data_IF_992427342511
#
_entry.id   IF_992427342511
#
_cell.length_a   1.000
_cell.length_b   1.000
_cell.length_c   1.000
_cell.angle_alpha   90.00
_cell.angle_beta   90.00
_cell.angle_gamma   90.00
#
_symmetry.space_group_name_H-M   'P 1'
#
loop_
_entity.id
_entity.type
_entity.pdbx_description
1 polymer ?
#
# COMPACT_ATOMS: atom_id res chain seq x y z
N UNK A 1 -12.83 16.16 -9.43
CA UNK A 1 -12.10 15.79 -8.42
C UNK A 1 -12.20 14.26 -8.67
N UNK A 2 -11.36 13.35 -9.06
CA UNK A 2 -10.73 11.98 -9.58
C UNK A 2 -11.70 11.12 -8.58
N UNK A 3 -12.67 10.19 -9.21
CA UNK A 3 -12.98 9.68 -7.88
C UNK A 3 -12.53 8.91 -7.07
N UNK A 4 -12.58 9.19 -5.83
CA UNK A 4 -12.15 8.23 -4.57
C UNK A 4 -11.65 7.09 -4.61
N UNK A 5 -11.24 6.00 -5.16
CA UNK A 5 -11.88 4.31 -5.12
C UNK A 5 -12.26 4.36 -3.98
N UNK A 6 -13.16 3.33 -3.77
CA UNK A 6 -14.04 2.77 -2.67
C UNK A 6 -12.92 2.85 -1.94
N UNK A 7 -13.31 3.64 -0.63
CA UNK A 7 -12.21 3.29 0.59
C UNK A 7 -12.40 1.71 1.27
N UNK A 8 -11.14 1.46 1.54
CA UNK A 8 -11.13 0.16 1.87
C UNK A 8 -11.49 -0.16 3.08
N UNK A 9 -11.56 -0.82 4.03
CA UNK A 9 -11.97 -1.25 5.16
C UNK A 9 -11.27 -2.19 5.84
N UNK A 10 -10.52 -2.34 7.30
CA UNK A 10 -9.83 -3.21 8.08
C UNK A 10 -10.47 -4.54 7.66
N UNK A 11 -9.59 -5.36 7.43
CA UNK A 11 -10.03 -6.54 6.79
C UNK A 11 -9.90 -7.26 5.50
N UNK A 12 -10.24 -6.03 4.69
CA UNK A 12 -10.21 -6.32 2.90
C UNK A 12 -9.21 -6.97 2.54
N UNK A 13 -9.19 -8.13 1.82
CA UNK A 13 -7.97 -8.63 0.67
C UNK A 13 -8.44 -7.37 -0.58
N UNK A 14 -6.85 -6.86 -0.75
CA UNK A 14 -6.84 -6.11 -2.27
C UNK A 14 -5.71 -6.54 -2.71
N UNK A 15 -5.58 -5.74 -3.85
CA UNK A 15 -4.56 -6.54 -4.84
C UNK A 15 -3.80 -5.86 -5.64
N UNK A 16 -2.61 -5.69 -5.48
CA UNK A 16 -1.36 -4.86 -6.38
C UNK A 16 -1.88 -5.14 -7.66
N UNK A 17 -2.04 -3.79 -8.30
CA UNK A 17 -2.23 -3.54 -9.27
C UNK A 17 -1.30 -3.22 -10.07
N UNK A 18 0.30 -2.56 -9.65
CA UNK A 18 1.53 -2.21 -10.08
C UNK A 18 2.69 -2.86 -8.90
N UNK A 19 3.43 -2.45 -9.04
CA UNK A 19 4.54 -2.74 -8.31
C UNK A 19 4.65 -1.86 -7.03
N UNK A 20 4.44 -2.35 -5.78
CA UNK A 20 4.06 -1.48 -4.33
C UNK A 20 5.27 -1.67 -3.57
N UNK A 21 5.59 -0.36 -3.08
CA UNK A 21 7.18 -0.32 -2.01
C UNK A 21 6.09 -0.52 -0.65
N UNK A 22 6.44 -1.22 0.02
CA UNK A 22 6.25 -1.42 1.38
C UNK A 22 6.99 -0.68 2.50
N UNK A 23 6.35 -0.21 3.09
CA UNK A 23 7.13 1.22 4.21
C UNK A 23 6.50 0.74 5.40
N UNK A 24 7.67 1.09 6.44
CA UNK A 24 7.65 1.03 8.10
C UNK A 24 6.62 1.89 8.22
N UNK A 25 6.50 3.52 7.98
CA UNK A 25 5.98 4.37 8.31
C UNK A 25 4.96 5.06 6.77
N UNK A 26 3.50 5.39 7.24
CA UNK A 26 3.20 6.01 6.12
C UNK A 26 4.41 7.36 5.29
N UNK A 27 3.97 8.01 4.39
CA UNK A 27 5.44 8.51 3.26
C UNK A 27 5.97 8.59 2.76
N UNK A 28 6.50 8.86 1.74
CA UNK A 28 7.55 8.79 1.02
C UNK A 28 8.67 10.20 0.87
N UNK A 29 8.31 11.05 1.14
CA UNK A 29 8.82 12.27 1.39
C UNK A 29 10.13 12.73 2.65
N UNK A 30 11.47 12.52 2.58
CA UNK A 30 11.67 12.80 3.55
C UNK A 30 12.66 11.27 4.31
N UNK A 31 12.06 10.11 3.54
CA UNK A 31 12.44 8.89 4.44
C UNK A 31 13.97 8.05 3.81
N UNK A 32 14.60 7.53 5.08
CA UNK A 32 15.60 6.94 4.75
C UNK A 32 15.27 5.89 3.60
N UNK A 33 16.62 5.15 3.02
CA UNK A 33 16.07 3.91 2.02
C UNK A 33 15.96 3.06 3.07
N UNK A 34 16.22 3.04 4.50
CA UNK A 34 15.70 1.83 5.50
C UNK A 34 14.32 1.86 5.90
N UNK A 35 13.86 2.71 5.38
CA UNK A 35 11.97 3.10 5.73
C UNK A 35 11.52 2.15 5.25
N UNK A 36 12.17 0.83 3.56
CA UNK A 36 11.62 0.20 2.76
C UNK A 36 11.77 -1.19 3.58
N UNK A 37 10.93 -1.68 3.26
CA UNK A 37 10.58 -3.27 3.96
C UNK A 37 10.50 -4.22 2.74
N UNK A 38 9.65 -3.78 2.07
CA UNK A 38 9.60 -4.74 0.75
C UNK A 38 9.03 -4.13 -0.54
N UNK A 39 9.44 -5.01 -1.69
CA UNK A 39 8.82 -4.32 -2.68
C UNK A 39 8.09 -5.75 -3.37
N UNK A 40 7.21 -5.28 -3.57
CA UNK A 40 5.38 -6.14 -3.99
C UNK A 40 5.43 -6.17 -5.21
N UNK A 41 5.36 -6.98 -5.78
CA UNK A 41 5.04 -7.48 -7.27
C UNK A 41 3.19 -7.27 -7.37
N UNK A 42 3.35 -6.38 -8.96
CA UNK A 42 1.71 -6.72 -9.19
C UNK A 42 1.40 -8.11 -9.18
N UNK A 43 -0.37 -8.01 -8.55
CA UNK A 43 -1.04 -9.43 -8.53
C UNK A 43 -1.01 -9.89 -7.17
N UNK A 44 -0.17 -9.84 -6.47
CA UNK A 44 0.12 -10.09 -4.92
C UNK A 44 -1.21 -9.22 -4.34
N UNK A 45 -1.61 -10.11 -3.64
CA UNK A 45 -2.47 -10.05 -2.66
C UNK A 45 -2.23 -9.34 -1.30
N UNK A 46 -3.05 -8.55 -0.59
CA UNK A 46 -2.81 -7.54 0.74
C UNK A 46 -4.03 -7.95 1.38
N UNK A 47 -3.69 -7.36 2.96
CA UNK A 47 -4.54 -7.56 3.65
C UNK A 47 -4.60 -5.91 4.34
N UNK A 48 -5.46 -5.25 4.30
CA UNK A 48 -5.86 -3.95 5.37
C UNK A 48 -6.22 -3.75 6.76
N UNK A 49 -5.27 -3.63 7.46
CA UNK A 49 -4.83 -3.66 8.85
C UNK A 49 -5.19 -2.31 9.60
N UNK A 50 -5.30 -1.11 8.44
CA UNK A 50 -5.95 0.42 9.11
C UNK A 50 -5.53 1.48 7.82
N UNK A 51 -5.64 2.46 8.16
CA UNK A 51 -5.69 3.65 7.92
C UNK A 51 -7.40 4.11 7.56
N UNK A 52 -7.59 4.95 6.32
CA UNK A 52 -6.50 5.74 5.31
C UNK A 52 -5.98 6.82 5.85
N UNK A 53 -4.66 6.81 5.90
CA UNK A 53 -3.96 8.14 6.19
C UNK A 53 -3.04 9.14 5.43
N UNK A 54 -3.53 10.46 5.44
CA UNK A 54 -3.01 11.70 4.20
C UNK A 54 -1.79 11.87 4.35
N UNK A 55 -0.67 11.13 3.68
CA UNK A 55 0.52 12.07 4.01
C UNK A 55 1.57 12.00 2.90
N UNK A 56 2.33 13.29 2.50
CA UNK A 56 3.05 13.69 1.75
C UNK A 56 1.90 13.73 0.12
N UNK A 57 0.97 14.26 0.05
CA UNK A 57 -0.14 14.30 -0.95
C UNK A 57 -0.67 13.14 -1.42
N UNK A 58 -0.36 12.11 -0.87
CA UNK A 58 -0.96 10.49 -0.82
C UNK A 58 -1.85 10.02 0.14
N UNK A 59 -2.71 9.38 -0.38
CA UNK A 59 -3.85 7.82 0.60
C UNK A 59 -2.83 6.75 1.02
N UNK A 60 -2.50 6.62 2.07
CA UNK A 60 -1.64 5.76 2.94
C UNK A 60 -2.54 4.43 3.38
N UNK A 61 -2.26 3.20 3.28
CA UNK A 61 -2.51 2.40 3.76
C UNK A 61 -1.94 1.38 4.96
N UNK A 62 -2.15 0.83 5.66
CA UNK A 62 -1.38 -0.32 6.54
C UNK A 62 -1.89 -1.24 6.19
N UNK A 63 -0.60 -2.45 5.65
CA UNK A 63 -1.00 -3.64 5.29
C UNK A 63 -0.74 -4.46 5.48
N UNK A 64 -1.03 -6.32 5.29
CA UNK A 64 -0.27 -7.11 5.82
C UNK A 64 -0.08 -7.98 4.38
N UNK A 65 1.40 -8.24 3.80
CA UNK A 65 2.01 -8.90 2.72
C UNK A 65 2.25 -10.38 3.42
N UNK A 66 2.06 -11.01 2.67
CA UNK A 66 2.64 -12.68 2.90
C UNK A 66 3.28 -13.07 1.72
N UNK A 67 4.94 -12.90 1.79
CA UNK A 67 5.81 -12.86 0.21
C UNK A 67 5.09 -14.51 0.11
N UNK A 68 5.81 -15.11 -1.00
CA UNK A 68 6.11 -15.94 -1.81
C UNK A 68 6.32 -17.24 -0.84
N UNK A 69 7.53 -16.92 -0.14
CA UNK A 69 8.40 -17.71 0.89
C UNK A 69 7.89 -18.33 2.04
N UNK A 70 6.21 -16.91 2.21
CA UNK A 70 5.49 -17.49 3.59
C UNK A 70 5.86 -16.67 4.91
N UNK A 71 6.86 -15.80 4.36
CA UNK A 71 7.41 -14.58 5.56
C UNK A 71 6.29 -13.35 5.72
N UNK A 72 5.56 -12.85 6.54
CA UNK A 72 5.04 -11.95 7.02
C UNK A 72 5.37 -10.56 7.11
N UNK A 73 5.20 -9.66 6.20
CA UNK A 73 5.55 -8.18 6.83
C UNK A 73 4.29 -7.30 6.73
N UNK A 74 4.07 -6.50 8.25
CA UNK A 74 3.36 -5.46 7.74
C UNK A 74 4.06 -4.06 8.31
N UNK A 75 3.26 -3.27 6.78
CA UNK A 75 3.65 -2.00 6.98
C UNK A 75 2.66 -1.04 6.15
N UNK A 76 3.15 0.11 5.44
CA UNK A 76 2.07 0.91 4.62
C UNK A 76 2.83 1.09 3.12
N UNK A 77 1.59 1.26 2.63
CA UNK A 77 1.73 1.46 0.95
C UNK A 77 0.94 2.71 0.07
N UNK A 78 0.87 3.12 -0.39
CA UNK A 78 0.50 4.38 -1.19
C UNK A 78 -0.60 3.64 -2.11
N UNK A 79 -2.58 4.37 -2.05
CA UNK A 79 -3.53 4.21 -2.41
C UNK A 79 -3.52 4.38 -4.10
N UNK A 80 -2.59 4.70 -4.78
CA UNK A 80 -2.18 5.66 -5.88
C UNK A 80 -0.56 5.76 -5.99
N UNK A 81 -0.29 5.83 -7.19
CA UNK A 81 1.35 6.78 -7.81
C UNK A 81 1.35 7.97 -7.54
N UNK A 82 2.10 8.79 -7.75
CA UNK A 82 2.07 10.16 -8.12
C UNK A 82 1.48 10.29 -9.31
N UNK A 83 1.48 9.26 -10.18
CA UNK A 83 0.92 10.08 -11.57
C UNK A 83 -1.05 9.61 -11.24
N UNK A 84 -1.36 9.42 -10.25
CA UNK A 84 -2.82 8.74 -10.01
C UNK A 84 -3.13 7.61 -10.22
N UNK A 85 -2.31 6.83 -10.89
CA UNK A 85 -2.73 5.70 -11.25
C UNK A 85 -3.31 4.69 -9.45
N UNK A 86 -3.96 3.92 -9.51
CA UNK A 86 -4.61 3.58 -8.59
C UNK A 86 -3.19 1.75 -8.58
N UNK A 87 -3.20 1.91 -7.18
CA UNK A 87 -2.12 0.69 -6.72
C UNK A 87 -2.33 -0.34 -6.18
N UNK A 88 -3.44 -0.04 -5.44
CA UNK A 88 -4.89 -1.45 -4.86
C UNK A 88 -5.86 -1.05 -5.21
N UNK A 89 -6.52 -2.21 -5.22
CA UNK A 89 -8.02 -2.57 -5.74
C UNK A 89 -8.39 -3.34 -5.05
N UNK A 90 -9.94 -3.24 -4.68
CA UNK A 90 -10.73 -4.78 -4.33
C UNK A 90 -11.33 -5.52 -5.68
N UNK A 91 -10.63 -5.23 -6.86
CA UNK A 91 -10.83 -6.36 -8.13
C UNK A 91 -10.46 -7.94 -8.10
#
# INVERSE_FOLDING_TARGET
PQPQPAAFKKGDTVYATDTLILRKSAGNQGKPASDIIYEIASGSSLTILGGPTARDGLTWWNVRFVSPAGNRFDGWTAEAGNSGNALLTLQ
#
